data_IF_071281222436
#
_entry.id   IF_071281222436
#
_cell.length_a   1.000
_cell.length_b   1.000
_cell.length_c   1.000
_cell.angle_alpha   90.00
_cell.angle_beta   90.00
_cell.angle_gamma   90.00
#
_symmetry.space_group_name_H-M   'P 1'
#
loop_
_entity.id
_entity.type
_entity.pdbx_description
1 polymer ?
#
# COMPACT_ATOMS: atom_id res chain seq x y z
N UNK A 1 -15.04 -16.95 42.69
CA UNK A 1 -14.88 -17.00 44.25
C UNK A 1 -13.36 -16.06 44.45
N UNK A 2 -13.52 -14.84 44.61
CA UNK A 2 -12.18 -13.61 44.73
C UNK A 2 -11.77 -14.30 46.32
N UNK A 3 -10.84 -14.65 46.18
CA UNK A 3 -9.84 -13.73 47.16
C UNK A 3 -8.12 -13.55 47.05
N UNK A 4 -8.46 -12.43 47.65
CA UNK A 4 -7.14 -11.59 47.60
C UNK A 4 -6.33 -12.20 48.47
N UNK A 5 -4.61 -12.44 48.68
CA UNK A 5 -3.62 -12.40 49.82
C UNK A 5 -3.02 -11.32 49.37
N UNK A 6 -3.02 -10.89 50.57
CA UNK A 6 -2.26 -9.78 51.55
C UNK A 6 -0.54 -10.45 51.64
N UNK A 7 0.27 -9.66 52.09
CA UNK A 7 1.50 -10.27 52.28
C UNK A 7 2.19 -9.65 53.35
N UNK A 8 1.30 -10.15 55.13
CA UNK A 8 2.71 -10.25 56.05
C UNK A 8 3.02 -11.77 56.76
N UNK A 9 4.13 -11.75 56.12
CA UNK A 9 5.30 -12.66 57.20
C UNK A 9 6.69 -12.07 56.58
N UNK A 10 7.13 -12.32 57.81
CA UNK A 10 8.90 -12.26 57.59
C UNK A 10 9.83 -13.19 57.17
N UNK A 11 11.03 -12.99 57.75
CA UNK A 11 11.58 -14.32 56.67
C UNK A 11 12.86 -15.12 57.63
N UNK A 12 12.30 -16.35 57.64
CA UNK A 12 12.88 -17.51 58.04
C UNK A 12 12.79 -19.14 57.07
N UNK A 13 13.59 -19.17 57.16
CA UNK A 13 14.09 -20.73 56.18
C UNK A 13 12.85 -21.54 55.74
N UNK A 14 13.53 -21.80 54.87
CA UNK A 14 13.28 -22.98 53.68
C UNK A 14 13.28 -23.46 52.57
N UNK A 15 14.32 -22.58 51.41
CA UNK A 15 14.51 -22.29 50.31
C UNK A 15 15.55 -22.91 49.84
N UNK A 16 16.14 -23.77 50.45
CA UNK A 16 17.21 -24.59 50.03
C UNK A 16 17.70 -25.41 48.70
N UNK A 17 16.43 -26.13 48.70
CA UNK A 17 16.02 -27.21 48.14
C UNK A 17 15.50 -27.01 46.71
N UNK A 18 15.21 -25.15 46.69
CA UNK A 18 15.11 -25.17 44.52
C UNK A 18 15.85 -24.27 44.15
N UNK A 19 17.12 -24.25 44.70
CA UNK A 19 18.19 -23.63 43.81
C UNK A 19 18.95 -24.38 43.82
N UNK A 20 19.12 -26.08 44.44
CA UNK A 20 19.90 -27.26 43.84
C UNK A 20 19.36 -27.62 42.70
N UNK A 21 18.40 -27.41 41.82
CA UNK A 21 17.11 -28.44 41.09
C UNK A 21 17.93 -27.03 39.49
N UNK A 22 17.96 -26.12 39.73
CA UNK A 22 18.48 -25.02 38.54
C UNK A 22 19.70 -25.16 38.38
N UNK A 23 20.69 -25.95 39.24
CA UNK A 23 22.00 -25.44 38.94
C UNK A 23 22.00 -26.75 38.19
N UNK A 24 21.87 -27.59 38.50
CA UNK A 24 22.08 -29.05 38.22
C UNK A 24 21.47 -28.95 36.65
N UNK A 25 20.09 -28.32 35.95
CA UNK A 25 20.06 -28.30 34.35
C UNK A 25 20.88 -27.30 33.93
N UNK A 26 20.93 -25.99 34.15
CA UNK A 26 22.31 -25.19 33.86
C UNK A 26 23.99 -26.05 33.88
N UNK A 27 24.14 -27.20 34.29
CA UNK A 27 25.81 -27.28 34.25
C UNK A 27 25.77 -28.54 32.64
N UNK A 28 24.11 -29.16 33.02
CA UNK A 28 24.28 -30.35 31.95
C UNK A 28 23.84 -29.26 30.59
N UNK A 29 23.53 -28.44 30.47
CA UNK A 29 23.46 -27.73 28.67
C UNK A 29 25.08 -27.26 28.53
N UNK A 30 25.80 -27.24 29.75
CA UNK A 30 27.44 -26.58 29.13
C UNK A 30 28.74 -27.00 29.30
N UNK A 31 27.85 -29.13 29.25
CA UNK A 31 28.83 -30.36 29.30
C UNK A 31 28.41 -30.95 27.75
N UNK A 32 27.54 -30.60 26.85
CA UNK A 32 26.83 -31.01 25.91
C UNK A 32 27.50 -30.22 24.32
N UNK A 33 28.74 -29.34 24.70
CA UNK A 33 29.07 -28.75 23.28
C UNK A 33 30.42 -28.18 23.28
N UNK A 34 30.92 -28.95 23.60
CA UNK A 34 33.06 -28.27 23.21
C UNK A 34 33.78 -27.57 21.89
N UNK A 35 32.40 -27.71 20.80
CA UNK A 35 33.22 -27.43 19.65
C UNK A 35 32.29 -26.40 19.00
N UNK A 36 32.14 -24.98 20.09
CA UNK A 36 31.50 -23.75 19.66
C UNK A 36 32.41 -22.47 20.03
N UNK A 37 33.52 -22.97 20.41
CA UNK A 37 34.69 -22.15 20.80
C UNK A 37 35.47 -21.77 19.55
N UNK A 38 35.85 -22.61 18.63
CA UNK A 38 36.42 -22.79 17.39
C UNK A 38 35.71 -22.18 16.16
N UNK A 39 34.67 -21.55 16.02
CA UNK A 39 34.28 -21.40 14.91
C UNK A 39 34.56 -19.86 14.41
N UNK A 40 35.36 -19.87 13.36
CA UNK A 40 35.78 -19.04 13.08
C UNK A 40 35.13 -18.00 13.44
N UNK A 41 35.30 -16.63 14.12
CA UNK A 41 33.95 -15.61 14.21
C UNK A 41 33.95 -14.69 12.15
N UNK A 42 32.60 -15.37 12.11
CA UNK A 42 32.57 -15.05 10.71
C UNK A 42 32.54 -13.48 10.56
N UNK A 43 33.54 -12.62 9.89
CA UNK A 43 34.36 -11.59 9.85
C UNK A 43 32.73 -10.84 9.35
N UNK A 44 31.57 -10.51 10.32
CA UNK A 44 30.40 -9.57 9.92
C UNK A 44 31.12 -8.48 9.12
N UNK A 45 30.53 -8.58 8.02
CA UNK A 45 30.77 -7.17 7.46
C UNK A 45 30.48 -5.94 8.36
N UNK A 46 30.89 -5.44 8.87
CA UNK A 46 30.76 -3.81 10.08
C UNK A 46 30.44 -2.89 9.09
N UNK A 47 28.94 -2.70 9.07
CA UNK A 47 28.63 -1.61 7.95
C UNK A 47 28.41 -0.75 8.73
N UNK A 48 29.70 0.02 8.40
CA UNK A 48 29.83 1.80 9.09
C UNK A 48 28.73 2.86 8.27
N UNK A 49 27.62 3.03 9.53
CA UNK A 49 26.69 3.71 9.86
C UNK A 49 27.72 4.99 9.52
N UNK A 50 27.96 5.67 8.47
CA UNK A 50 28.32 6.81 8.56
C UNK A 50 26.96 8.09 8.14
N UNK A 51 26.91 9.63 9.00
CA UNK A 51 26.13 10.37 7.92
C UNK A 51 26.65 10.85 6.75
N UNK A 52 25.92 10.40 5.67
CA UNK A 52 26.12 10.67 4.25
C UNK A 52 25.45 12.26 4.47
N UNK A 53 26.69 12.93 4.11
CA UNK A 53 26.99 14.66 3.74
C UNK A 53 26.67 14.50 2.22
N UNK A 54 25.53 14.94 1.80
CA UNK A 54 24.62 15.20 0.52
C UNK A 54 23.51 14.90 0.22
N UNK A 55 23.12 15.27 -1.02
CA UNK A 55 22.09 14.42 -1.38
C UNK A 55 21.64 13.11 -0.95
N UNK A 56 20.11 12.59 -0.66
CA UNK A 56 19.76 11.18 -0.59
C UNK A 56 20.12 10.58 -1.13
N UNK A 57 21.36 9.78 -1.25
CA UNK A 57 21.15 7.88 -2.40
C UNK A 57 20.25 7.31 -2.35
N UNK A 58 18.93 7.24 -3.39
CA UNK A 58 17.87 6.72 -3.37
C UNK A 58 18.35 4.76 -3.69
N UNK A 59 19.54 4.67 -2.79
CA UNK A 59 19.75 2.85 -2.60
C UNK A 59 18.95 2.14 -2.50
N UNK A 60 17.95 2.19 -3.77
CA UNK A 60 17.06 1.28 -3.99
C UNK A 60 17.96 -0.45 -3.77
N UNK A 61 19.15 -0.66 -4.02
CA UNK A 61 18.93 -1.75 -3.45
C UNK A 61 19.40 -2.34 -2.23
N UNK A 62 19.02 -1.09 -1.27
CA UNK A 62 18.45 -1.71 0.50
C UNK A 62 17.33 -2.20 0.55
N UNK A 63 16.20 -1.97 -0.29
CA UNK A 63 15.46 -2.11 -0.46
C UNK A 63 15.02 -3.85 -0.91
N UNK A 64 15.36 -4.28 -1.88
CA UNK A 64 16.13 -5.71 -2.47
C UNK A 64 16.66 -6.82 -1.70
N UNK A 65 17.86 -6.17 -1.01
CA UNK A 65 18.17 -6.39 0.08
C UNK A 65 17.41 -7.02 1.12
N UNK A 66 16.41 -6.45 1.73
CA UNK A 66 15.40 -6.51 2.38
C UNK A 66 14.31 -6.90 1.95
N UNK A 67 14.03 -7.88 0.83
CA UNK A 67 12.93 -8.22 0.15
C UNK A 67 12.03 -9.47 0.76
N UNK A 68 12.55 -10.17 1.53
CA UNK A 68 12.20 -11.32 2.65
C UNK A 68 11.42 -10.35 3.51
N UNK A 69 11.79 -9.25 4.33
CA UNK A 69 11.35 -8.69 5.19
C UNK A 69 9.77 -7.82 4.55
N UNK A 70 9.87 -7.25 2.83
CA UNK A 70 8.76 -6.57 2.41
C UNK A 70 7.98 -8.05 2.42
N UNK A 71 8.21 -8.74 2.28
CA UNK A 71 7.19 -10.20 1.79
C UNK A 71 6.75 -10.65 2.91
N UNK A 72 7.12 -10.33 4.11
CA UNK A 72 6.82 -10.84 5.44
C UNK A 72 5.81 -9.86 6.13
N UNK A 73 6.00 -8.28 5.62
CA UNK A 73 5.19 -7.58 6.03
C UNK A 73 3.64 -7.59 5.34
N UNK A 74 3.78 -7.36 3.78
CA UNK A 74 2.72 -8.02 3.17
C UNK A 74 1.92 -8.46 3.80
N UNK A 75 2.16 -9.96 3.92
CA UNK A 75 1.52 -11.11 4.31
C UNK A 75 0.86 -10.88 5.50
N UNK A 76 1.68 -10.59 6.76
CA UNK A 76 1.17 -10.03 7.88
C UNK A 76 0.07 -9.26 7.81
N UNK A 77 0.35 -8.04 6.85
CA UNK A 77 -1.02 -6.77 6.62
C UNK A 77 -1.90 -7.81 6.25
N UNK A 78 -1.80 -8.68 4.66
CA UNK A 78 -3.02 -9.16 4.36
C UNK A 78 -3.76 -10.28 5.38
N UNK A 79 -2.66 -10.70 6.32
CA UNK A 79 -3.59 -12.10 7.20
C UNK A 79 -4.13 -11.05 8.36
N UNK A 80 -3.64 -9.94 8.91
CA UNK A 80 -4.19 -9.33 9.78
C UNK A 80 -5.88 -8.38 8.96
N UNK A 81 -5.71 -8.09 7.83
CA UNK A 81 -7.08 -7.27 7.09
C UNK A 81 -8.35 -8.93 7.25
N UNK A 82 -7.51 -9.73 6.65
CA UNK A 82 -8.84 -10.90 6.76
C UNK A 82 -9.12 -11.87 7.70
N UNK A 83 -8.13 -12.14 8.29
CA UNK A 83 -8.19 -13.16 9.38
C UNK A 83 -9.05 -12.73 10.80
N UNK A 84 -9.67 -11.77 11.19
CA UNK A 84 -10.63 -10.93 11.80
C UNK A 84 -11.95 -10.84 11.60
N UNK A 85 -12.36 -10.57 10.28
CA UNK A 85 -13.00 -9.74 9.89
C UNK A 85 -14.68 -11.36 9.54
N UNK A 86 -15.92 -11.00 9.81
CA UNK A 86 -17.11 -11.87 9.22
C UNK A 86 -16.82 -12.42 7.70
N UNK A 87 -17.04 -11.10 7.40
CA UNK A 87 -17.11 -10.58 5.92
C UNK A 87 -15.87 -10.97 5.09
N UNK A 88 -14.78 -11.17 5.62
CA UNK A 88 -13.17 -11.20 5.05
C UNK A 88 -13.25 -10.37 3.73
N UNK A 89 -12.75 -11.67 2.83
CA UNK A 89 -13.20 -10.94 1.33
C UNK A 89 -14.40 -10.26 0.65
N UNK A 90 -15.44 -10.48 1.03
CA UNK A 90 -16.89 -10.13 0.68
C UNK A 90 -16.65 -8.73 0.80
N UNK A 91 -15.88 -7.75 1.69
CA UNK A 91 -15.71 -6.61 2.21
C UNK A 91 -15.12 -6.03 0.55
N UNK A 92 -14.09 -6.71 0.09
CA UNK A 92 -12.79 -6.14 -1.18
C UNK A 92 -14.02 -6.05 -2.38
N UNK A 93 -14.96 -7.27 -2.79
CA UNK A 93 -15.72 -7.08 -3.41
C UNK A 93 -17.37 -6.26 -2.91
N UNK A 94 -17.68 -5.90 -2.11
CA UNK A 94 -18.66 -5.08 -1.38
C UNK A 94 -18.79 -3.93 -2.59
N UNK A 95 -17.87 -3.07 -1.31
CA UNK A 95 -17.45 -2.15 -1.42
C UNK A 95 -17.30 -1.52 -2.92
N UNK A 96 -16.72 -1.71 -3.45
CA UNK A 96 -16.27 -1.63 -5.43
C UNK A 96 -18.07 -1.88 -6.01
N UNK A 97 -18.70 -3.14 -5.81
CA UNK A 97 -20.23 -3.15 -6.44
C UNK A 97 -20.83 -2.09 -6.28
N UNK A 98 -21.25 -1.65 -4.58
CA UNK A 98 -22.20 -1.03 -4.01
C UNK A 98 -21.92 0.31 -5.06
N UNK A 99 -20.84 0.85 -4.97
CA UNK A 99 -20.14 2.18 -5.67
C UNK A 99 -20.78 2.21 -7.25
N UNK A 100 -20.35 0.80 -7.75
CA UNK A 100 -20.53 0.90 -9.06
C UNK A 100 -22.12 1.51 -9.54
N UNK A 101 -23.16 0.05 -7.84
CA UNK A 101 -24.75 0.04 -8.22
C UNK A 101 -24.98 2.14 -7.99
N UNK A 102 -24.38 3.06 -6.98
CA UNK A 102 -24.91 3.80 -6.69
C UNK A 102 -24.43 4.17 -8.11
N UNK A 103 -23.21 4.64 -8.82
CA UNK A 103 -22.87 5.43 -9.77
C UNK A 103 -23.92 5.17 -10.73
N UNK A 104 -24.42 3.82 -11.05
CA UNK A 104 -24.98 3.26 -12.55
C UNK A 104 -26.59 3.85 -12.08
N UNK A 105 -27.26 3.62 -10.70
CA UNK A 105 -28.22 4.31 -10.79
C UNK A 105 -28.63 6.12 -10.98
N UNK A 106 -27.27 6.88 -9.99
CA UNK A 106 -27.24 8.26 -10.46
C UNK A 106 -26.73 9.14 -12.04
N UNK A 107 -26.00 8.22 -11.85
CA UNK A 107 -25.39 9.21 -13.33
C UNK A 107 -25.69 8.31 -14.36
N UNK A 108 -25.98 7.03 -14.26
CA UNK A 108 -26.41 5.94 -15.35
C UNK A 108 -28.17 6.62 -15.55
N UNK A 109 -28.77 6.20 -14.98
CA UNK A 109 -29.93 5.89 -15.05
C UNK A 109 -30.81 7.35 -14.86
N UNK A 110 -30.38 8.59 -13.97
CA UNK A 110 -31.18 9.40 -13.52
C UNK A 110 -29.98 10.61 -14.56
N UNK A 111 -29.27 10.77 -14.59
CA UNK A 111 -28.39 12.10 -15.02
C UNK A 111 -28.22 11.61 -16.53
N UNK A 112 -28.28 10.53 -16.52
CA UNK A 112 -27.76 9.84 -18.12
C UNK A 112 -26.54 10.56 -18.72
N UNK A 113 -25.42 10.07 -18.23
CA UNK A 113 -24.09 10.27 -18.47
C UNK A 113 -23.87 9.40 -19.68
N UNK A 114 -23.33 10.03 -21.06
CA UNK A 114 -22.74 9.21 -22.34
C UNK A 114 -21.77 8.28 -21.37
N UNK A 115 -21.88 7.16 -22.04
CA UNK A 115 -21.02 5.65 -21.82
C UNK A 115 -20.33 5.57 -22.84
N UNK A 116 -20.48 5.85 -23.78
CA UNK A 116 -19.64 5.75 -25.14
C UNK A 116 -20.23 4.28 -25.51
N UNK A 117 -21.92 4.14 -25.65
CA UNK A 117 -22.64 2.81 -26.47
C UNK A 117 -22.24 1.48 -25.14
N UNK A 118 -22.07 1.74 -24.17
CA UNK A 118 -21.55 0.02 -22.92
C UNK A 118 -23.04 0.28 -22.10
N UNK A 119 -22.45 -0.53 -21.52
CA UNK A 119 -23.54 -0.53 -20.27
C UNK A 119 -23.00 0.50 -19.43
N UNK A 120 -23.78 1.02 -18.66
CA UNK A 120 -23.37 2.20 -17.49
C UNK A 120 -22.60 1.36 -16.04
N UNK A 121 -23.06 0.40 -15.48
CA UNK A 121 -22.65 -0.17 -14.78
C UNK A 121 -20.99 -1.20 -15.32
N UNK A 122 -20.62 -1.17 -15.98
CA UNK A 122 -19.21 -1.67 -16.84
C UNK A 122 -18.59 -0.63 -16.98
N UNK A 123 -19.08 0.40 -17.67
CA UNK A 123 -18.07 1.54 -17.56
C UNK A 123 -17.27 2.09 -16.40
N UNK A 124 -18.68 2.17 -15.08
CA UNK A 124 -18.13 3.05 -14.44
C UNK A 124 -17.05 2.05 -13.28
N UNK A 125 -17.17 0.89 -13.35
CA UNK A 125 -17.09 -0.35 -12.93
C UNK A 125 -15.41 -0.40 -13.42
N UNK A 126 -14.88 0.17 -14.65
CA UNK A 126 -13.46 -0.37 -15.14
C UNK A 126 -12.67 0.90 -14.57
N UNK A 127 -13.81 1.90 -14.63
CA UNK A 127 -12.86 2.94 -14.19
C UNK A 127 -12.59 3.06 -12.37
N UNK A 128 -13.41 2.85 -11.17
CA UNK A 128 -13.47 2.14 -9.96
C UNK A 128 -12.82 1.71 -10.03
N UNK A 129 -12.37 0.78 -10.73
CA UNK A 129 -10.68 -0.33 -10.21
C UNK A 129 -9.98 0.11 -10.08
N UNK A 130 -9.07 0.97 -11.00
CA UNK A 130 -7.85 1.48 -10.20
C UNK A 130 -7.90 3.04 -10.04
N UNK A 131 -9.03 3.59 -9.61
CA UNK A 131 -9.41 4.25 -8.88
C UNK A 131 -9.00 3.85 -7.64
N UNK A 132 -9.67 2.90 -6.72
CA UNK A 132 -9.84 1.87 -5.25
C UNK A 132 -8.34 1.61 -5.65
N UNK A 133 -7.60 0.94 -6.21
CA UNK A 133 -6.47 0.65 -5.65
C UNK A 133 -4.85 1.86 -5.78
N UNK A 134 -6.11 2.97 -6.42
CA UNK A 134 -5.14 3.84 -5.99
C UNK A 134 -5.16 4.55 -4.40
N UNK A 135 -6.64 4.76 -4.37
CA UNK A 135 -6.95 5.51 -3.21
C UNK A 135 -6.55 4.33 -1.48
N UNK A 136 -6.75 3.45 -2.13
CA UNK A 136 -6.31 2.33 -0.86
C UNK A 136 -4.78 2.69 -0.53
N UNK A 137 -3.81 2.41 -1.85
CA UNK A 137 -2.52 2.58 -1.35
C UNK A 137 -2.08 3.48 -1.02
N UNK A 138 -2.69 4.63 -1.50
CA UNK A 138 -2.40 6.59 -0.93
C UNK A 138 -2.31 6.36 0.46
N UNK A 139 -3.45 5.55 0.61
CA UNK A 139 -3.99 5.47 2.12
C UNK A 139 -3.00 4.56 3.28
N UNK A 140 -2.98 3.61 2.83
CA UNK A 140 -1.95 2.37 3.11
C UNK A 140 -0.74 3.07 3.48
N UNK A 141 0.10 3.74 2.14
CA UNK A 141 1.05 3.92 2.63
C UNK A 141 1.48 5.26 3.05
N UNK A 142 -0.07 6.45 2.91
CA UNK A 142 0.29 7.62 4.06
C UNK A 142 0.00 7.34 5.83
N UNK A 143 -0.53 6.18 6.09
CA UNK A 143 -0.40 5.74 7.74
C UNK A 143 0.34 4.77 8.29
N UNK A 144 1.19 4.19 6.95
CA UNK A 144 2.19 3.22 7.26
C UNK A 144 2.91 3.12 8.42
N UNK A 145 3.82 4.61 8.61
CA UNK A 145 4.74 4.33 9.58
C UNK A 145 4.27 4.83 10.74
N UNK A 146 2.69 4.98 10.96
CA UNK A 146 2.08 5.84 12.23
C UNK A 146 1.71 4.66 12.95
N UNK A 147 1.30 3.73 11.95
CA UNK A 147 0.66 2.41 12.09
C UNK A 147 1.96 1.22 13.04
N UNK A 148 3.62 1.35 12.11
CA UNK A 148 4.43 0.66 12.70
C UNK A 148 5.36 1.37 12.95
N UNK A 149 5.13 2.51 14.17
CA UNK A 149 5.75 3.06 14.81
C UNK A 149 7.17 1.92 15.92
N UNK A 150 6.06 0.99 16.79
CA UNK A 150 6.73 0.32 17.56
C UNK A 150 7.93 -0.86 16.61
N UNK A 151 8.01 -1.02 15.17
CA UNK A 151 8.99 -1.50 14.40
C UNK A 151 10.14 -0.69 14.10
N UNK A 152 9.43 0.79 13.90
CA UNK A 152 10.93 2.06 13.37
C UNK A 152 11.75 2.07 15.13
N UNK A 153 10.98 2.31 15.85
CA UNK A 153 11.91 1.95 16.89
C UNK A 153 12.78 1.16 17.82
N UNK A 154 12.35 -0.32 17.06
CA UNK A 154 13.24 -1.60 17.58
C UNK A 154 14.00 -2.20 16.73
N UNK A 155 13.80 -1.57 15.64
CA UNK A 155 14.57 -2.49 14.30
C UNK A 155 15.15 -1.21 13.67
N UNK A 156 16.45 -1.49 13.17
CA UNK A 156 17.09 -0.75 12.14
C UNK A 156 16.96 -1.48 10.89
N UNK A 157 15.95 -0.76 9.77
CA UNK A 157 16.17 -0.89 8.54
C UNK A 157 15.58 -0.14 7.62
N UNK A 158 15.87 0.21 6.65
CA UNK A 158 15.17 0.64 4.77
C UNK A 158 13.88 0.98 5.59
N UNK A 159 13.40 2.32 6.11
CA UNK A 159 11.94 2.61 6.65
C UNK A 159 11.14 3.00 5.61
N UNK A 160 11.55 2.48 4.33
CA UNK A 160 11.14 3.04 2.92
C UNK A 160 10.13 1.26 3.09
N UNK A 161 10.26 0.31 3.32
CA UNK A 161 10.00 -0.84 3.40
C UNK A 161 8.73 -1.11 3.88
N UNK A 162 7.71 -0.05 4.60
CA UNK A 162 6.94 -0.01 5.40
C UNK A 162 5.82 0.69 4.58
N UNK A 163 6.18 1.90 3.91
CA UNK A 163 4.84 2.34 3.13
C UNK A 163 4.91 1.63 1.73
N UNK A 164 5.87 0.75 1.22
CA UNK A 164 5.92 0.19 0.17
C UNK A 164 4.82 -1.52 0.38
N UNK A 165 5.27 -1.65 1.55
CA UNK A 165 4.10 -3.17 1.91
C UNK A 165 3.26 -2.91 2.09
N UNK A 166 2.55 -1.97 2.85
CA UNK A 166 1.27 -1.30 3.10
C UNK A 166 0.63 -1.11 1.65
N UNK A 167 1.39 -0.74 1.02
CA UNK A 167 0.90 -0.26 -0.45
C UNK A 167 0.79 -1.25 -0.83
N UNK A 168 1.70 -2.19 -1.19
CA UNK A 168 1.52 -3.92 -1.58
C UNK A 168 -0.12 -4.78 -1.32
N UNK A 169 -0.09 -4.72 -0.11
CA UNK A 169 -0.88 -5.11 0.31
C UNK A 169 -2.57 -4.47 -0.37
N UNK A 170 -2.70 -3.76 -1.28
CA UNK A 170 -4.38 -3.06 -1.54
C UNK A 170 -3.90 -3.95 -3.03
N UNK A 171 -2.94 -4.78 -3.77
CA UNK A 171 -2.98 -5.48 -4.65
C UNK A 171 -3.62 -6.66 -4.74
N UNK A 172 -4.17 -7.32 -3.12
CA UNK A 172 -4.77 -8.34 -3.26
C UNK A 172 -6.43 -7.87 -2.95
N UNK A 173 -6.71 -6.86 -2.88
CA UNK A 173 -7.65 -6.10 -2.97
C UNK A 173 -8.06 -5.82 -4.39
N UNK A 174 -7.62 -5.20 -5.23
CA UNK A 174 -7.48 -5.37 -6.41
C UNK A 174 -7.89 -6.77 -7.44
N UNK A 175 -6.87 -7.60 -7.08
CA UNK A 175 -7.22 -8.94 -7.64
C UNK A 175 -8.78 -9.33 -7.22
N UNK A 176 -9.03 -9.19 -6.23
CA UNK A 176 -10.40 -9.85 -6.40
C UNK A 176 -11.23 -8.99 -6.78
N UNK A 177 -11.08 -7.83 -6.88
CA UNK A 177 -12.33 -6.98 -7.29
C UNK A 177 -12.13 -6.92 -8.78
N UNK A 178 -10.66 -7.29 -9.81
CA UNK A 178 -10.16 -7.31 -11.16
C UNK A 178 -10.79 -9.10 -11.18
N UNK A 179 -11.35 -9.75 -10.72
CA UNK A 179 -12.03 -10.91 -10.83
C UNK A 179 -13.61 -11.01 -11.06
N UNK A 180 -14.07 -10.25 -9.95
CA UNK A 180 -15.45 -9.67 -10.76
C UNK A 180 -15.75 -8.76 -11.67
N UNK A 181 -14.84 -8.17 -12.67
CA UNK A 181 -14.63 -7.44 -13.59
C UNK A 181 -14.78 -8.38 -14.83
N UNK A 182 -13.63 -9.39 -14.84
CA UNK A 182 -13.77 -10.63 -15.95
C UNK A 182 -15.52 -10.86 -15.96
N UNK A 183 -15.94 -11.29 -14.78
CA UNK A 183 -17.11 -12.24 -14.56
C UNK A 183 -18.01 -10.92 -15.49
N UNK A 184 -18.16 -9.79 -15.17
CA UNK A 184 -18.75 -8.70 -15.32
C UNK A 184 -18.79 -8.87 -17.35
N UNK A 185 -17.31 -9.17 -17.56
CA UNK A 185 -16.80 -9.16 -19.18
C UNK A 185 -18.00 -10.10 -19.77
N UNK A 186 -17.44 -11.31 -18.99
CA UNK A 186 -18.51 -12.50 -19.45
C UNK A 186 -20.23 -12.47 -19.48
N UNK A 187 -20.46 -11.53 -18.57
CA UNK A 187 -21.84 -10.81 -18.44
C UNK A 187 -22.02 -10.80 -19.37
N UNK A 188 -21.14 -9.20 -19.71
CA UNK A 188 -22.04 -8.22 -20.96
C UNK A 188 -21.44 -8.90 -22.22
N UNK A 189 -20.87 -10.17 -22.13
CA UNK A 189 -20.65 -10.54 -23.50
C UNK A 189 -19.43 -9.75 -24.57
N UNK A 190 -18.70 -8.90 -23.85
CA UNK A 190 -17.76 -8.05 -24.27
C UNK A 190 -16.26 -8.88 -24.33
N UNK A 191 -15.79 -9.02 -25.58
CA UNK A 191 -14.51 -9.62 -25.73
C UNK A 191 -13.03 -9.07 -25.39
N UNK A 192 -12.44 -9.89 -24.96
CA UNK A 192 -10.95 -9.19 -24.43
C UNK A 192 -10.34 -9.22 -25.75
N UNK A 193 -10.00 -7.79 -25.55
CA UNK A 193 -8.77 -7.13 -26.52
C UNK A 193 -6.88 -7.77 -26.27
N UNK A 194 -6.35 -7.68 -27.12
CA UNK A 194 -4.93 -7.48 -27.13
C UNK A 194 -3.81 -6.49 -26.06
N UNK A 195 -4.93 -5.32 -26.46
CA UNK A 195 -4.83 -3.90 -25.44
C UNK A 195 -4.77 -4.78 -23.93
N UNK A 196 -5.54 -5.77 -23.52
CA UNK A 196 -5.48 -6.49 -22.50
C UNK A 196 -4.21 -6.46 -21.68
N UNK A 197 -3.28 -6.85 -22.31
CA UNK A 197 -1.69 -7.35 -21.88
C UNK A 197 -1.10 -5.86 -21.59
N UNK A 198 -1.92 -4.72 -21.85
CA UNK A 198 -1.11 -3.23 -20.95
C UNK A 198 -1.34 -3.39 -19.70
N UNK A 199 -2.83 -3.99 -19.13
CA UNK A 199 -2.83 -3.68 -17.80
C UNK A 199 -2.09 -3.56 -16.37
N UNK A 200 -1.46 -4.69 -16.72
CA UNK A 200 -0.15 -4.35 -15.78
C UNK A 200 0.73 -3.61 -15.90
N UNK A 201 0.61 -2.93 -16.90
CA UNK A 201 1.71 -1.58 -16.79
C UNK A 201 0.43 -0.47 -15.99
N UNK A 202 -0.87 -0.50 -16.98
CA UNK A 202 -1.76 0.38 -15.74
C UNK A 202 -1.69 0.67 -14.32
N UNK A 203 -1.59 -0.92 -14.05
CA UNK A 203 -1.48 -1.21 -12.19
C UNK A 203 0.12 -0.68 -12.07
N UNK A 204 1.15 -1.27 -12.58
CA UNK A 204 2.32 -0.56 -12.45
C UNK A 204 2.15 1.22 -11.88
N UNK A 205 1.80 1.89 -12.96
CA UNK A 205 1.73 3.41 -12.95
C UNK A 205 0.90 3.72 -11.77
N UNK A 206 -0.36 3.52 -11.77
CA UNK A 206 -1.15 2.96 -10.56
C UNK A 206 -0.20 2.80 -9.00
N UNK A 207 0.14 2.47 -9.34
CA UNK A 207 1.19 1.78 -7.83
C UNK A 207 2.12 3.12 -7.95
N UNK A 208 2.71 3.19 -8.54
CA UNK A 208 3.66 3.98 -8.86
C UNK A 208 3.18 5.65 -8.45
N UNK A 209 1.95 6.47 -8.96
CA UNK A 209 1.38 7.38 -8.49
C UNK A 209 1.06 7.21 -6.94
N UNK A 210 0.16 6.33 -6.73
CA UNK A 210 -0.08 6.49 -5.05
C UNK A 210 0.95 5.89 -4.36
N UNK A 211 2.47 5.77 -4.72
CA UNK A 211 3.52 5.25 -3.61
C UNK A 211 4.04 6.68 -3.52
N UNK A 212 4.34 7.42 -4.81
CA UNK A 212 4.62 8.91 -5.02
C UNK A 212 3.84 9.63 -4.02
N UNK A 213 3.16 9.36 -4.19
CA UNK A 213 2.01 10.60 -3.02
C UNK A 213 2.10 10.22 -1.70
N UNK A 214 1.91 8.69 -1.73
CA UNK A 214 1.92 8.30 -0.23
C UNK A 214 3.26 8.38 0.80
N UNK A 215 4.33 8.36 0.02
CA UNK A 215 5.17 8.85 0.73
C UNK A 215 5.76 10.11 1.06
N UNK A 216 5.20 10.87 0.68
CA UNK A 216 4.83 12.28 0.79
C UNK A 216 4.26 12.04 1.88
N UNK A 217 2.88 11.89 2.09
CA UNK A 217 1.86 12.09 2.84
C UNK A 217 2.03 11.20 4.54
N UNK A 218 3.02 9.98 4.08
CA UNK A 218 3.45 9.50 5.28
C UNK A 218 4.85 9.90 5.89
N UNK A 219 5.57 11.16 5.25
CA UNK A 219 6.37 11.96 5.80
C UNK A 219 5.84 12.75 6.40
N UNK A 220 4.71 13.59 6.25
CA UNK A 220 3.88 14.73 6.55
C UNK A 220 2.83 13.89 8.02
N UNK A 221 1.99 12.87 7.94
CA UNK A 221 1.46 12.26 8.98
C UNK A 221 2.51 11.85 9.90
N UNK A 222 3.70 11.91 9.83
CA UNK A 222 4.94 11.45 11.31
C UNK A 222 4.85 13.28 11.78
N UNK A 223 4.58 14.44 10.98
CA UNK A 223 5.01 15.35 11.95
C UNK A 223 3.56 16.36 12.02
N UNK A 224 2.74 15.49 11.20
CA UNK A 224 1.56 16.48 11.29
C UNK A 224 0.27 15.61 11.53
N UNK A 225 -0.48 14.89 12.67
CA UNK A 225 -1.56 13.87 12.65
C UNK A 225 -2.85 14.48 12.04
N UNK A 226 -3.33 15.35 11.46
CA UNK A 226 -4.01 16.11 11.05
C UNK A 226 -4.35 15.59 9.29
N UNK A 227 -3.27 15.13 8.94
CA UNK A 227 -2.82 14.47 7.67
C UNK A 227 -3.82 13.36 7.37
N UNK A 228 -3.98 12.29 8.57
CA UNK A 228 -4.40 11.18 8.66
C UNK A 228 -6.14 11.69 8.52
N UNK A 229 -6.66 12.62 8.74
CA UNK A 229 -7.88 13.14 8.55
C UNK A 229 -8.49 14.03 7.50
N UNK A 230 -7.52 14.29 6.55
CA UNK A 230 -7.66 15.63 5.38
C UNK A 230 -7.55 14.33 4.23
N UNK A 231 -7.12 13.31 4.20
CA UNK A 231 -6.44 12.33 3.17
C UNK A 231 -7.75 12.05 2.46
N UNK A 232 -8.53 11.57 3.71
CA UNK A 232 -9.79 10.12 2.66
C UNK A 232 -10.82 11.80 1.86
N UNK A 233 -10.94 12.96 2.55
CA UNK A 233 -11.47 13.86 1.57
C UNK A 233 -10.82 14.67 0.57
N UNK A 234 -9.84 14.62 0.81
CA UNK A 234 -8.78 14.47 -0.72
C UNK A 234 -8.85 14.36 -1.73
N UNK A 235 -9.01 12.48 -0.86
CA UNK A 235 -8.88 11.45 -2.03
C UNK A 235 -10.50 11.19 -2.83
N UNK A 236 -11.65 11.48 -2.22
CA UNK A 236 -12.81 11.86 -2.49
C UNK A 236 -12.96 12.74 -3.15
N UNK A 237 -12.53 14.15 -3.27
CA UNK A 237 -12.75 15.33 -4.14
C UNK A 237 -12.26 14.88 -5.53
N UNK A 238 -10.77 14.10 -5.55
CA UNK A 238 -9.54 13.69 -6.33
C UNK A 238 -10.55 12.73 -7.39
N UNK A 239 -11.35 12.06 -6.88
CA UNK A 239 -12.25 10.71 -7.38
C UNK A 239 -13.24 11.62 -8.63
N UNK A 240 -13.73 12.48 -7.97
CA UNK A 240 -14.29 13.53 -9.26
C UNK A 240 -13.66 14.66 -10.06
N UNK A 241 -12.51 14.96 -9.83
CA UNK A 241 -11.61 15.01 -10.55
C UNK A 241 -10.98 14.09 -11.93
N UNK A 242 -10.99 13.18 -11.60
CA UNK A 242 -10.80 12.00 -12.54
C UNK A 242 -11.85 11.54 -13.31
N UNK A 243 -11.92 11.06 -14.76
CA UNK A 243 -12.98 10.64 -14.94
C UNK A 243 -13.59 9.36 -14.99
N UNK A 244 -13.82 8.96 -13.46
CA UNK A 244 -14.45 7.69 -12.77
C UNK A 244 -15.49 7.42 -13.77
N UNK A 245 -16.59 8.80 -13.14
CA UNK A 245 -17.89 8.79 -13.34
C UNK A 245 -18.71 9.02 -14.73
N UNK A 246 -17.67 9.91 -15.40
CA UNK A 246 -18.01 10.33 -16.86
C UNK A 246 -16.68 10.21 -17.64
N UNK A 247 -17.01 10.07 -19.15
CA UNK A 247 -15.36 9.76 -19.96
C UNK A 247 -15.06 11.17 -20.09
N UNK A 248 -14.03 10.83 -20.68
CA UNK A 248 -12.90 12.52 -21.03
C UNK A 248 -13.41 12.82 -22.29
N UNK A 249 -14.30 12.43 -22.95
CA UNK A 249 -14.81 13.13 -24.28
C UNK A 249 -14.95 14.25 -23.80
N UNK A 250 -16.06 14.34 -22.44
CA UNK A 250 -16.76 15.27 -22.02
C UNK A 250 -16.04 16.95 -21.80
N UNK A 251 -15.05 16.53 -21.68
CA UNK A 251 -13.36 17.65 -21.23
C UNK A 251 -13.44 18.44 -22.87
N UNK A 252 -13.59 19.53 -23.11
CA UNK A 252 -13.37 20.65 -24.09
C UNK A 252 -11.70 20.18 -23.91
N UNK A 253 -11.33 20.19 -25.56
CA UNK A 253 -10.08 20.00 -26.34
C UNK A 253 -8.83 21.01 -25.45
N UNK A 254 -9.12 22.01 -25.39
CA UNK A 254 -8.25 23.42 -24.92
C UNK A 254 -7.83 23.28 -23.55
N UNK A 255 -8.24 21.78 -22.55
CA UNK A 255 -8.40 21.70 -20.83
C UNK A 255 -7.52 20.41 -20.72
N UNK A 256 -8.03 19.36 -21.95
CA UNK A 256 -7.01 18.55 -22.25
C UNK A 256 -6.03 18.06 -21.79
N UNK A 257 -4.96 18.99 -21.84
CA UNK A 257 -3.80 18.76 -21.38
C UNK A 257 -3.62 18.86 -19.88
N UNK A 258 -4.19 20.21 -19.77
CA UNK A 258 -4.28 20.37 -18.37
C UNK A 258 -4.88 19.68 -17.38
N UNK A 259 -5.96 18.47 -17.77
CA UNK A 259 -6.52 17.66 -17.36
C UNK A 259 -5.46 16.37 -17.16
N UNK A 260 -4.85 16.12 -18.30
CA UNK A 260 -3.92 15.20 -18.64
C UNK A 260 -2.51 14.93 -17.51
N UNK A 261 -2.71 16.30 -16.52
CA UNK A 261 -1.91 16.66 -15.00
C UNK A 261 -1.98 15.76 -14.17
N UNK A 262 -3.32 15.16 -13.86
CA UNK A 262 -4.01 14.34 -13.10
C UNK A 262 -3.44 13.10 -13.30
N UNK A 263 -2.55 12.33 -12.98
CA UNK A 263 -1.45 10.71 -12.92
C UNK A 263 -2.47 9.59 -13.03
N UNK A 264 -3.91 10.50 -12.68
CA UNK A 264 -5.05 9.15 -12.69
C UNK A 264 -5.73 8.89 -14.30
N UNK A 265 -6.12 10.43 -14.58
CA UNK A 265 -6.18 10.23 -15.91
C UNK A 265 -6.14 9.24 -17.15
N UNK A 266 -4.93 9.35 -16.97
CA UNK A 266 -4.23 8.62 -18.34
C UNK A 266 -4.30 7.12 -18.00
N UNK A 267 -4.64 6.88 -16.47
CA UNK A 267 -4.39 5.47 -16.46
C UNK A 267 -5.99 4.77 -16.50
N UNK A 268 -7.13 5.52 -16.06
CA UNK A 268 -8.37 5.37 -16.00
C UNK A 268 -8.64 4.84 -17.41
N UNK A 269 -8.21 6.00 -18.14
CA UNK A 269 -8.91 6.22 -19.72
C UNK A 269 -7.84 5.14 -20.32
N UNK A 270 -6.65 4.76 -20.21
CA UNK A 270 -6.19 3.42 -20.50
C UNK A 270 -6.59 1.87 -19.83
N UNK A 271 -7.12 1.72 -18.58
CA UNK A 271 -7.90 1.02 -18.60
C UNK A 271 -9.12 0.53 -19.40
N UNK A 272 -10.10 1.68 -19.45
CA UNK A 272 -10.90 1.35 -20.14
C UNK A 272 -10.59 1.48 -21.75
N UNK A 273 -9.17 1.59 -22.69
CA UNK A 273 -9.31 1.70 -23.65
C UNK A 273 -8.38 0.20 -23.95
N UNK A 274 -7.70 -0.84 -22.45
CA UNK A 274 -7.50 -2.07 -22.57
C UNK A 274 -8.65 -2.79 -22.68
N UNK A 275 -9.91 -3.15 -21.54
CA UNK A 275 -10.56 -3.42 -21.66
C UNK A 275 -11.79 -4.09 -23.19
N UNK A 276 -12.09 -2.27 -22.92
CA UNK A 276 -13.13 -2.25 -24.08
C UNK A 276 -12.52 -1.99 -25.73
N UNK A 277 -11.38 -1.89 -26.03
CA UNK A 277 -10.66 -1.72 -27.31
C UNK A 277 -11.26 -0.46 -28.23
N UNK A 278 -12.43 0.05 -27.33
CA UNK A 278 -13.07 1.38 -28.08
C UNK A 278 -12.35 2.50 -27.81
N UNK A 279 -12.56 3.32 -28.61
CA UNK A 279 -12.02 4.82 -28.60
C UNK A 279 -10.24 4.80 -29.10
N UNK A 280 -10.22 6.09 -29.04
CA UNK A 280 -8.37 6.30 -29.73
C UNK A 280 -7.32 6.12 -28.43
N UNK A 281 -6.22 5.50 -28.98
CA UNK A 281 -5.13 4.98 -27.55
C UNK A 281 -5.17 6.28 -27.00
N UNK A 282 -4.84 6.38 -25.45
CA UNK A 282 -4.88 7.47 -25.18
C UNK A 282 -3.21 7.76 -25.17
N UNK A 283 -3.05 7.87 -25.97
CA UNK A 283 -1.25 8.30 -26.03
C UNK A 283 -0.76 9.27 -25.37
N UNK A 284 -1.43 10.93 -26.11
CA UNK A 284 -0.58 11.65 -25.42
C UNK A 284 -0.72 12.26 -23.74
N UNK A 285 -1.77 11.54 -23.70
CA UNK A 285 -2.61 11.70 -22.39
C UNK A 285 -1.74 10.96 -21.16
N UNK A 286 -1.52 9.94 -21.47
CA UNK A 286 -0.86 8.47 -21.35
C UNK A 286 0.33 8.96 -20.63
N UNK A 287 1.43 9.68 -21.88
CA UNK A 287 2.13 10.35 -21.94
C UNK A 287 2.19 11.13 -20.53
N UNK A 288 1.88 12.06 -20.53
CA UNK A 288 1.72 13.19 -19.70
C UNK A 288 1.73 12.48 -18.68
N UNK A 289 1.04 11.72 -18.29
CA UNK A 289 0.51 11.10 -16.77
C UNK A 289 1.61 10.11 -16.10
N UNK A 290 2.26 9.95 -17.12
CA UNK A 290 2.70 9.19 -16.76
C UNK A 290 4.41 9.70 -16.40
N UNK A 291 4.85 10.99 -17.15
CA UNK A 291 6.08 11.99 -16.62
C UNK A 291 5.35 12.48 -15.60
N UNK A 292 3.64 12.93 -15.05
CA UNK A 292 3.91 13.23 -14.30
C UNK A 292 3.96 11.95 -12.84
N UNK A 293 3.44 11.02 -12.85
CA UNK A 293 3.50 9.96 -11.93
C UNK A 293 5.24 9.90 -11.35
N UNK A 294 6.36 10.24 -12.65
CA UNK A 294 7.48 9.58 -12.58
C UNK A 294 7.92 10.83 -11.85
N UNK A 295 7.50 12.01 -11.77
CA UNK A 295 8.14 13.33 -11.21
C UNK A 295 7.07 13.38 -9.36
N UNK A 296 6.50 12.66 -9.40
CA UNK A 296 5.48 12.44 -8.10
C UNK A 296 6.51 11.23 -7.29
N UNK A 297 6.75 10.09 -7.91
CA UNK A 297 6.98 9.46 -7.07
C UNK A 297 9.05 9.65 -7.17
N UNK A 298 9.55 10.54 -8.25
CA UNK A 298 10.79 10.58 -7.72
C UNK A 298 11.11 11.78 -6.54
N UNK A 299 10.28 12.89 -6.50
CA UNK A 299 9.62 13.96 -5.51
C UNK A 299 9.25 13.53 -4.19
N UNK A 300 8.73 12.45 -4.23
CA UNK A 300 8.10 12.00 -3.06
C UNK A 300 8.94 11.07 -2.20
N UNK A 301 9.72 10.56 -2.72
CA UNK A 301 11.06 8.94 -2.50
C UNK A 301 11.83 10.08 -1.98
N UNK A 302 12.43 11.10 -3.01
CA UNK A 302 13.52 11.93 -2.45
C UNK A 302 13.11 12.87 -0.70
N UNK A 303 11.63 13.51 -0.80
CA UNK A 303 11.29 13.97 0.18
C UNK A 303 11.01 12.76 1.71
N UNK A 304 11.03 11.86 1.30
CA UNK A 304 11.05 10.64 2.11
C UNK A 304 12.38 10.22 2.68
N UNK A 305 12.98 10.20 2.14
CA UNK A 305 14.48 10.18 2.26
C UNK A 305 15.08 11.35 3.30
N UNK A 306 14.84 12.98 2.79
CA UNK A 306 15.20 13.83 3.39
C UNK A 306 14.38 14.07 5.07
N UNK A 307 13.36 13.35 4.92
CA UNK A 307 12.50 13.55 6.10
C UNK A 307 12.62 11.87 7.10
N UNK A 308 13.10 11.22 6.66
CA UNK A 308 13.40 9.73 7.65
C UNK A 308 14.50 9.85 8.69
N UNK A 309 15.75 10.73 8.66
CA UNK A 309 16.72 11.68 9.14
C UNK A 309 16.02 12.16 10.81
N UNK A 310 15.04 12.39 10.45
CA UNK A 310 14.38 13.12 11.64
C UNK A 310 13.25 12.22 12.59
N UNK A 311 12.83 11.12 11.66
CA UNK A 311 11.75 10.40 12.49
C UNK A 311 11.99 9.51 13.71
N UNK A 312 13.49 9.17 14.02
CA UNK A 312 13.75 8.60 14.91
C UNK A 312 13.52 9.87 15.78
N UNK A 313 13.06 11.03 16.03
CA UNK A 313 13.28 12.14 17.27
C UNK A 313 11.84 12.41 17.45
N UNK A 314 10.81 12.10 16.30
CA UNK A 314 9.87 12.46 16.39
C UNK A 314 8.24 11.36 16.51
N UNK A 315 9.16 10.02 16.49
CA UNK A 315 7.83 8.94 17.11
C UNK A 315 8.89 8.39 18.19
#
# INVERSE_FOLDING_TARGET
GLTACSPVFGPSEGCHECLGRERIVLNDYMTLRPNFMNAPLAVGTTRQIRPSKGWPSLNLNDVWEYRELLYFLVWRDVKIRYKQTVLGVAWAVMQPVFTMIVFSIFFGWLVKVPSDGLPYPFFAFCALLPWQLFASSLTAASNSLVANQHLITKISFPRLVIPLSAAAGSLLDFSIAFLVLLAMMIFYEIVPTIAMLMLPLFVLLTMAAALGIGTWFSALNVKYRDVRHGLPFLTQVWMFATPVVYPSSLVPESWRMLYALNPMVGVVEGFRWALLGTGNSPGPMLLMSTVVTSVLLLSGLCYFRRAERTFADMV
#
